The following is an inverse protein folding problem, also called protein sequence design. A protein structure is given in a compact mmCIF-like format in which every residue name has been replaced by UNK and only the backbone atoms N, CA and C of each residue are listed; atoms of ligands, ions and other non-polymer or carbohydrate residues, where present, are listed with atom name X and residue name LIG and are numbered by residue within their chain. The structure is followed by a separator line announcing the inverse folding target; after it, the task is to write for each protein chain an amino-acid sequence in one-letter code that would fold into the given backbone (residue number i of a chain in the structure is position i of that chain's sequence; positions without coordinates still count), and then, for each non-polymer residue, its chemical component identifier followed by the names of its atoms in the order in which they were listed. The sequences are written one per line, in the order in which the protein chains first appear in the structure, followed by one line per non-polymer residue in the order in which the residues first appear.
data_IF_138480655070
#
_entry.id   IF_138480655070
#
_cell.length_a   1.000
_cell.length_b   1.000
_cell.length_c   1.000
_cell.angle_alpha   90.00
_cell.angle_beta   90.00
_cell.angle_gamma   90.00
#
_symmetry.space_group_name_H-M   'P 1'
#
loop_
_entity.id
_entity.type
_entity.pdbx_description
1 polymer ?
#
# COMPACT_ATOMS: atom_id res chain seq x y z
N UNK A 1 -17.95 -9.74 -23.57
CA UNK A 1 -18.64 -8.68 -24.60
C UNK A 1 -19.33 -9.70 -25.43
N UNK A 2 -20.77 -9.42 -26.12
CA UNK A 2 -21.62 -10.35 -26.70
C UNK A 2 -21.37 -9.66 -28.21
N UNK A 3 -20.65 -8.90 -28.50
CA UNK A 3 -20.36 -8.46 -29.84
C UNK A 3 -18.83 -9.60 -30.33
N UNK A 4 -18.12 -9.54 -29.46
CA UNK A 4 -16.88 -10.15 -29.71
C UNK A 4 -17.07 -11.92 -29.91
N UNK A 5 -17.61 -12.42 -29.13
CA UNK A 5 -18.11 -13.59 -29.13
C UNK A 5 -18.99 -14.12 -30.37
N UNK A 6 -19.71 -13.04 -30.88
CA UNK A 6 -20.61 -13.36 -32.40
C UNK A 6 -19.64 -13.34 -33.57
N UNK A 7 -18.35 -12.48 -33.51
CA UNK A 7 -17.84 -12.27 -34.62
C UNK A 7 -17.03 -13.48 -34.66
N UNK A 8 -16.42 -13.96 -33.54
CA UNK A 8 -15.65 -15.18 -32.98
C UNK A 8 -16.24 -16.37 -33.33
N UNK A 9 -17.80 -16.64 -33.72
CA UNK A 9 -18.13 -17.69 -33.46
C UNK A 9 -18.20 -18.08 -35.25
N UNK A 10 -18.08 -17.47 -36.31
CA UNK A 10 -18.53 -17.47 -37.49
C UNK A 10 -17.05 -18.31 -38.10
N UNK A 11 -16.74 -18.53 -37.11
CA UNK A 11 -15.12 -19.82 -37.52
C UNK A 11 -14.87 -20.16 -39.28
N UNK A 12 -15.06 -18.81 -39.68
CA UNK A 12 -14.05 -19.22 -40.83
C UNK A 12 -13.45 -17.98 -41.03
N UNK A 13 -12.10 -18.05 -40.91
CA UNK A 13 -10.85 -17.31 -40.85
C UNK A 13 -9.98 -17.50 -41.56
N UNK A 14 -9.42 -16.98 -42.60
CA UNK A 14 -7.96 -16.66 -42.85
C UNK A 14 -6.99 -16.67 -41.94
N UNK A 15 -6.51 -17.54 -41.61
CA UNK A 15 -5.59 -17.55 -39.86
C UNK A 15 -3.66 -17.59 -40.63
N UNK A 16 -3.48 -16.38 -39.75
CA UNK A 16 -1.35 -16.03 -40.12
C UNK A 16 -0.88 -16.64 -38.87
N UNK A 17 -0.12 -17.08 -38.66
CA UNK A 17 0.53 -17.57 -37.47
C UNK A 17 2.07 -16.94 -37.59
N UNK A 18 2.58 -16.65 -38.58
CA UNK A 18 3.68 -16.00 -38.91
C UNK A 18 3.93 -14.62 -39.74
N UNK A 19 4.63 -13.25 -39.16
CA UNK A 19 4.63 -11.99 -39.91
C UNK A 19 4.38 -12.18 -41.42
N UNK A 20 3.26 -11.21 -41.68
CA UNK A 20 2.40 -11.48 -42.86
C UNK A 20 2.47 -10.14 -43.71
N UNK A 21 2.97 -9.89 -44.48
CA UNK A 21 2.47 -8.44 -45.64
C UNK A 21 1.75 -8.92 -46.46
N UNK A 22 0.10 -7.96 -46.69
CA UNK A 22 -1.14 -8.94 -47.19
C UNK A 22 -0.50 -7.34 -48.10
N UNK A 23 0.33 -7.47 -49.21
CA UNK A 23 0.69 -6.32 -50.10
C UNK A 23 -0.53 -6.16 -51.57
N UNK A 24 -0.37 -4.62 -51.84
CA UNK A 24 -1.67 -4.34 -52.79
C UNK A 24 -1.68 -5.59 -53.94
N UNK A 25 -0.77 -6.13 -54.78
CA UNK A 25 -0.35 -7.05 -55.44
C UNK A 25 -1.60 -7.73 -55.63
N UNK A 26 -2.17 -8.06 -55.29
CA UNK A 26 -2.76 -9.42 -55.24
C UNK A 26 -3.90 -9.08 -54.84
N UNK A 27 -4.92 -8.05 -55.42
CA UNK A 27 -6.29 -7.42 -54.69
C UNK A 27 -7.24 -7.48 -53.87
N UNK A 28 -8.16 -7.09 -54.02
CA UNK A 28 -9.17 -7.19 -52.64
C UNK A 28 -9.21 -8.73 -51.98
N UNK A 29 -9.42 -8.38 -50.61
CA UNK A 29 -9.56 -9.97 -49.77
C UNK A 29 -10.86 -9.49 -49.26
N UNK A 30 -11.53 -10.66 -49.93
CA UNK A 30 -13.23 -10.78 -49.30
C UNK A 30 -13.33 -12.01 -48.39
N UNK A 31 -12.47 -11.68 -47.12
CA UNK A 31 -13.05 -13.04 -45.95
C UNK A 31 -12.28 -12.10 -44.61
N UNK A 32 -12.91 -12.83 -43.55
CA UNK A 32 -12.20 -12.73 -42.15
C UNK A 32 -10.77 -13.20 -42.08
N UNK A 33 -9.91 -12.13 -40.94
CA UNK A 33 -8.61 -12.94 -40.83
C UNK A 33 -8.14 -11.97 -39.61
N UNK A 34 -7.55 -13.72 -39.30
CA UNK A 34 -6.77 -13.65 -37.92
C UNK A 34 -5.74 -13.91 -37.94
N UNK A 35 -4.84 -12.90 -36.95
CA UNK A 35 -3.31 -12.71 -36.83
C UNK A 35 -3.16 -13.37 -35.54
N UNK A 36 -2.49 -14.43 -35.43
CA UNK A 36 -2.49 -15.25 -34.10
C UNK A 36 -0.84 -15.20 -33.44
N UNK A 37 -0.46 -14.51 -32.46
CA UNK A 37 0.72 -14.51 -32.17
C UNK A 37 2.33 -14.06 -33.34
N UNK A 38 1.66 -13.23 -34.01
CA UNK A 38 2.41 -12.74 -35.13
C UNK A 38 1.82 -11.20 -35.10
N UNK A 39 2.65 -10.38 -36.17
CA UNK A 39 2.62 -9.06 -36.94
C UNK A 39 1.52 -9.16 -37.87
N UNK A 40 0.91 -8.14 -38.32
CA UNK A 40 -0.09 -8.21 -39.49
C UNK A 40 0.45 -7.01 -40.36
N UNK A 41 0.30 -6.70 -41.22
CA UNK A 41 0.83 -5.51 -42.07
C UNK A 41 -0.14 -5.70 -43.59
N UNK A 42 -1.40 -5.15 -43.12
CA UNK A 42 -2.33 -4.74 -44.56
C UNK A 42 -2.18 -3.41 -45.33
N UNK A 43 -1.77 -4.08 -46.83
CA UNK A 43 -2.08 -2.90 -47.83
C UNK A 43 -2.59 -2.64 -49.04
N UNK A 44 -4.05 -2.64 -48.85
CA UNK A 44 -4.96 -3.43 -49.87
C UNK A 44 -6.26 -3.80 -48.85
N UNK A 45 -7.64 -3.44 -49.72
CA UNK A 45 -8.60 -3.20 -49.31
C UNK A 45 -8.94 -4.74 -48.75
N UNK A 46 -10.07 -4.65 -47.16
CA UNK A 46 -10.45 -6.00 -47.14
C UNK A 46 -11.92 -5.87 -46.67
N UNK A 47 -12.87 -6.77 -47.54
CA UNK A 47 -14.24 -6.95 -47.48
C UNK A 47 -14.23 -7.90 -46.51
N UNK A 48 -14.06 -7.66 -44.92
CA UNK A 48 -14.42 -8.59 -43.81
C UNK A 48 -13.80 -7.94 -42.83
N UNK A 49 -13.94 -8.33 -41.55
CA UNK A 49 -13.50 -8.79 -40.17
C UNK A 49 -12.23 -8.92 -39.89
N UNK A 50 -11.03 -7.97 -39.84
CA UNK A 50 -9.42 -8.20 -39.03
C UNK A 50 -9.47 -8.36 -37.17
N UNK A 51 -8.93 -9.69 -37.04
CA UNK A 51 -8.46 -9.63 -35.26
C UNK A 51 -7.35 -10.17 -35.13
N UNK A 52 -6.66 -9.59 -34.47
CA UNK A 52 -5.71 -9.90 -34.11
C UNK A 52 -5.29 -10.48 -32.62
N UNK A 53 -4.92 -11.32 -32.46
CA UNK A 53 -4.01 -12.01 -31.15
C UNK A 53 -2.81 -12.08 -30.79
N UNK A 54 -2.60 -11.29 -30.16
CA UNK A 54 -1.02 -11.08 -29.39
C UNK A 54 0.00 -10.46 -30.33
N UNK A 55 -0.15 -9.64 -30.86
CA UNK A 55 0.62 -9.37 -32.15
C UNK A 55 0.21 -7.43 -32.24
N UNK A 56 1.14 -7.18 -33.54
CA UNK A 56 1.01 -5.52 -33.74
C UNK A 56 0.17 -5.74 -35.36
N UNK A 57 -1.08 -4.83 -35.65
CA UNK A 57 -1.61 -4.70 -36.69
C UNK A 57 -1.03 -3.34 -38.01
N UNK A 58 -0.76 -3.23 -38.42
CA UNK A 58 -0.03 -1.94 -39.36
C UNK A 58 -1.07 -2.26 -40.51
N UNK A 59 -1.98 -1.20 -40.51
CA UNK A 59 -2.87 -0.90 -41.67
C UNK A 59 -2.19 0.16 -42.48
N UNK A 60 -1.86 0.02 -43.73
CA UNK A 60 -0.67 1.26 -44.62
C UNK A 60 -2.13 2.00 -45.51
N UNK A 61 -1.71 2.78 -46.16
CA UNK A 61 -2.44 3.64 -47.00
C UNK A 61 -3.40 3.07 -47.58
N UNK A 62 -3.37 1.96 -48.35
CA UNK A 62 -4.04 1.47 -49.31
C UNK A 62 -5.52 0.57 -48.48
N UNK A 63 -5.12 0.48 -47.01
CA UNK A 63 -5.91 -0.44 -46.53
C UNK A 63 -7.17 0.07 -46.26
N UNK A 64 -8.35 -0.64 -46.76
CA UNK A 64 -9.88 0.15 -46.35
C UNK A 64 -10.65 -1.46 -45.86
N UNK A 65 -10.60 -2.04 -44.66
CA UNK A 65 -11.30 -2.41 -43.84
C UNK A 65 -13.12 -2.20 -44.04
N UNK A 66 -13.55 -3.18 -44.17
CA UNK A 66 -15.04 -2.51 -44.32
C UNK A 66 -16.00 -3.49 -43.32
N UNK A 67 -15.57 -4.44 -41.97
CA UNK A 67 -16.01 -4.72 -41.32
C UNK A 67 -14.83 -4.18 -39.99
N UNK A 68 -15.03 -4.93 -38.44
CA UNK A 68 -14.68 -4.73 -37.42
C UNK A 68 -13.41 -4.92 -37.60
N UNK A 69 -12.49 -4.44 -36.54
CA UNK A 69 -10.95 -5.09 -36.27
C UNK A 69 -10.90 -4.43 -34.56
N UNK A 70 -10.71 -6.17 -34.45
CA UNK A 70 -10.54 -6.59 -32.81
C UNK A 70 -9.12 -6.84 -32.79
N UNK A 71 -9.23 -6.21 -31.61
CA UNK A 71 -7.56 -6.30 -31.31
C UNK A 71 -7.35 -7.02 -29.44
N UNK A 72 -6.87 -8.19 -29.39
CA UNK A 72 -7.06 -8.93 -28.05
C UNK A 72 -5.39 -8.84 -27.74
N UNK A 73 -5.48 -7.99 -27.23
CA UNK A 73 -3.97 -7.80 -25.99
C UNK A 73 -2.71 -7.71 -27.54
N UNK A 74 -3.25 -7.35 -28.25
CA UNK A 74 -2.50 -6.48 -29.48
C UNK A 74 -2.48 -4.90 -29.87
N UNK A 75 -1.41 -4.36 -30.59
CA UNK A 75 -1.17 -2.77 -30.95
C UNK A 75 -1.97 -2.52 -32.32
N UNK A 76 -2.25 -1.48 -32.75
CA UNK A 76 -3.05 -0.72 -33.92
C UNK A 76 -1.95 0.24 -34.42
N UNK A 77 -1.54 -0.34 -35.37
CA UNK A 77 -0.95 1.16 -36.35
C UNK A 77 -1.46 1.72 -37.65
N UNK A 78 -2.06 2.86 -38.01
CA UNK A 78 -3.20 2.94 -38.66
C UNK A 78 -2.51 4.54 -39.40
N UNK A 79 -2.25 4.04 -40.21
CA UNK A 79 -1.50 5.41 -41.54
C UNK A 79 -2.70 6.28 -42.13
N UNK A 80 -2.49 7.91 -42.12
CA UNK A 80 -3.44 8.44 -42.18
C UNK A 80 -4.70 8.79 -43.16
N UNK A 81 -3.91 7.36 -44.55
CA UNK A 81 -5.42 7.24 -45.88
C UNK A 81 -5.49 5.90 -45.65
N UNK A 82 -5.84 5.51 -44.63
CA UNK A 82 -6.08 4.01 -44.19
C UNK A 82 -7.53 4.00 -43.64
N UNK A 83 -8.84 3.21 -44.11
CA UNK A 83 -10.00 3.52 -43.40
C UNK A 83 -10.41 2.36 -42.84
N UNK A 84 -11.03 2.60 -41.70
CA UNK A 84 -12.16 1.07 -41.09
C UNK A 84 -13.28 1.73 -41.30
N UNK A 85 -13.97 0.87 -41.72
CA UNK A 85 -15.32 1.08 -41.78
C UNK A 85 -16.60 0.86 -40.55
N UNK A 86 -16.29 -0.28 -40.24
CA UNK A 86 -16.64 -0.99 -38.83
C UNK A 86 -15.65 -0.26 -37.52
N UNK A 87 -16.58 -0.72 -36.23
CA UNK A 87 -15.61 -0.91 -34.98
C UNK A 87 -14.89 -1.03 -34.72
N UNK A 88 -13.33 -0.26 -34.25
CA UNK A 88 -11.96 -0.40 -33.62
C UNK A 88 -12.24 -0.73 -32.17
N UNK A 89 -12.35 -2.72 -32.08
CA UNK A 89 -12.67 -3.20 -30.49
C UNK A 89 -11.30 -3.45 -29.95
N UNK A 90 -10.79 -2.64 -28.37
CA UNK A 90 -10.04 -2.94 -27.97
C UNK A 90 -10.09 -3.49 -26.62
N UNK A 91 -9.37 -4.74 -26.39
CA UNK A 91 -9.42 -5.90 -25.23
C UNK A 91 -8.36 -5.59 -24.70
N UNK A 92 -7.76 -4.82 -23.36
CA UNK A 92 -6.83 -5.15 -22.62
C UNK A 92 -6.55 -6.25 -21.15
N UNK A 93 -7.51 -7.05 -21.39
CA UNK A 93 -8.02 -7.97 -20.31
C UNK A 93 -7.06 -9.19 -20.90
N UNK A 94 -6.36 -10.32 -20.68
CA UNK A 94 -6.11 -11.63 -20.79
C UNK A 94 -7.15 -12.47 -20.16
N UNK A 95 -8.70 -12.50 -21.41
CA UNK A 95 -9.74 -13.40 -21.07
C UNK A 95 -9.44 -14.37 -21.36
N UNK A 96 -9.29 -15.81 -20.76
CA UNK A 96 -8.40 -16.95 -21.62
C UNK A 96 -9.80 -17.20 -22.75
N UNK A 97 -9.87 -17.40 -24.05
CA UNK A 97 -10.90 -17.95 -24.55
C UNK A 97 -10.57 -19.42 -24.95
N UNK A 98 -10.87 -20.83 -24.14
CA UNK A 98 -10.22 -21.81 -24.69
C UNK A 98 -11.65 -22.34 -25.12
N UNK A 99 -11.50 -22.74 -26.56
CA UNK A 99 -12.85 -23.89 -26.53
C UNK A 99 -12.58 -24.91 -27.38
N UNK A 100 -12.85 -26.25 -26.77
CA UNK A 100 -12.33 -27.50 -26.90
C UNK A 100 -13.64 -27.96 -27.31
N UNK A 101 -14.19 -29.00 -28.72
CA UNK A 101 -14.50 -29.59 -29.77
C UNK A 101 -14.71 -28.24 -30.83
N UNK A 102 -13.06 -28.18 -31.03
CA UNK A 102 -13.06 -27.92 -32.83
C UNK A 102 -12.59 -26.22 -32.98
N UNK A 103 -12.34 -25.40 -31.59
CA UNK A 103 -11.57 -24.40 -31.74
C UNK A 103 -9.99 -24.28 -31.18
N UNK A 104 -9.60 -23.08 -31.77
CA UNK A 104 -7.76 -22.99 -31.07
C UNK A 104 -7.52 -23.32 -29.89
N UNK A 105 -6.40 -23.68 -30.51
CA UNK A 105 -5.29 -23.92 -29.11
C UNK A 105 -3.95 -24.10 -29.77
N UNK A 106 -3.45 -23.59 -29.11
CA UNK A 106 -1.91 -23.65 -29.09
C UNK A 106 -1.13 -23.00 -27.35
N UNK A 107 -0.75 -24.79 -26.54
CA UNK A 107 -0.58 -24.55 -25.48
C UNK A 107 1.68 -24.82 -25.52
N UNK A 108 1.92 -23.86 -26.17
CA UNK A 108 3.34 -23.93 -25.47
C UNK A 108 3.53 -23.53 -24.24
N UNK A 109 2.83 -24.59 -23.51
CA UNK A 109 3.11 -24.26 -22.24
C UNK A 109 4.89 -23.91 -21.38
N UNK A 110 5.19 -23.28 -21.77
CA UNK A 110 6.40 -22.93 -20.87
C UNK A 110 5.29 -22.75 -19.57
N UNK A 111 5.93 -23.75 -18.22
CA UNK A 111 5.32 -23.66 -16.97
C UNK A 111 6.29 -22.20 -16.15
N UNK A 112 5.62 -20.99 -16.70
CA UNK A 112 5.80 -19.80 -16.00
C UNK A 112 4.75 -19.72 -14.67
N UNK A 113 5.22 -19.78 -13.78
CA UNK A 113 3.84 -19.51 -12.42
C UNK A 113 2.90 -18.79 -13.18
N UNK A 114 1.52 -18.59 -13.04
CA UNK A 114 0.69 -17.55 -13.52
C UNK A 114 0.74 -17.05 -12.47
N UNK A 115 1.81 -16.26 -11.63
CA UNK A 115 1.61 -15.10 -10.60
C UNK A 115 3.53 -14.78 -11.05
N UNK A 116 3.44 -13.46 -11.70
CA UNK A 116 4.66 -12.82 -11.42
C UNK A 116 4.86 -12.83 -9.80
N UNK A 117 6.27 -13.24 -9.75
CA UNK A 117 6.30 -12.67 -7.99
C UNK A 117 8.05 -11.96 -8.41
N UNK A 118 7.83 -10.47 -7.36
CA UNK A 118 9.52 -9.54 -7.38
C UNK A 118 9.20 -9.61 -6.21
N UNK A 119 10.81 -10.10 -5.96
CA UNK A 119 11.48 -10.19 -4.73
C UNK A 119 12.13 -8.93 -4.35
N UNK A 120 11.98 -7.57 -3.57
CA UNK A 120 12.59 -6.67 -3.36
C UNK A 120 13.06 -7.00 -2.08
N UNK A 121 14.23 -6.06 -1.66
CA UNK A 121 15.12 -6.28 -0.41
C UNK A 121 14.78 -4.07 -0.21
N UNK A 122 14.92 -3.58 0.67
CA UNK A 122 15.34 -2.63 1.02
C UNK A 122 16.65 -2.08 0.35
N UNK A 123 16.91 -0.80 0.30
CA UNK A 123 18.52 -0.21 -0.05
C UNK A 123 19.12 -0.54 0.52
N UNK A 124 20.06 -1.35 0.52
CA UNK A 124 21.26 -1.68 0.95
C UNK A 124 21.46 -3.09 1.60
N UNK A 125 20.54 -4.17 0.30
CA UNK A 125 20.34 -5.25 0.76
C UNK A 125 19.48 -5.75 1.56
N UNK A 126 18.54 -5.30 2.01
CA UNK A 126 17.67 -4.95 3.23
C UNK A 126 17.74 -5.12 4.36
N UNK A 127 19.22 -4.50 4.83
CA UNK A 127 19.29 -3.84 6.23
C UNK A 127 18.65 -2.55 6.56
N UNK A 128 18.28 -2.43 7.13
CA UNK A 128 17.90 -0.85 8.29
C UNK A 128 17.37 -0.47 9.27
N UNK A 129 18.81 0.71 9.74
CA UNK A 129 18.51 1.09 10.90
C UNK A 129 16.73 1.36 11.35
N UNK A 130 16.29 1.11 12.30
CA UNK A 130 14.77 1.18 12.48
C UNK A 130 14.79 2.40 13.89
N UNK A 131 16.11 2.20 14.76
CA UNK A 131 15.64 3.12 15.44
C UNK A 131 16.96 3.57 16.61
N UNK A 132 16.32 4.05 17.35
CA UNK A 132 17.54 4.44 18.63
C UNK A 132 16.99 4.50 20.16
N UNK A 133 17.24 3.78 21.33
CA UNK A 133 16.09 4.04 22.10
C UNK A 133 16.96 3.38 23.50
N UNK A 134 16.57 3.95 24.37
CA UNK A 134 16.75 3.34 26.10
C UNK A 134 17.32 2.04 26.02
N UNK A 135 15.98 1.06 25.89
CA UNK A 135 16.18 -0.32 25.83
C UNK A 135 16.75 -1.15 24.95
N UNK A 136 17.11 -1.09 23.50
CA UNK A 136 17.16 -1.71 22.67
C UNK A 136 18.59 -1.28 22.02
N UNK A 137 19.08 -0.13 22.44
CA UNK A 137 20.13 1.16 21.67
C UNK A 137 19.81 1.04 20.46
N UNK A 138 20.65 0.57 19.56
CA UNK A 138 20.24 0.48 17.85
C UNK A 138 19.54 -0.09 17.72
N UNK A 139 18.60 -0.37 16.99
CA UNK A 139 17.41 -1.44 16.49
C UNK A 139 18.27 -1.65 14.94
N UNK A 140 18.88 -2.71 14.68
CA UNK A 140 19.34 -3.07 13.28
C UNK A 140 17.90 -3.79 12.44
N UNK A 141 17.52 -3.62 11.77
CA UNK A 141 16.67 -4.92 10.95
C UNK A 141 17.02 -5.82 9.70
N UNK A 142 16.74 -6.67 9.23
CA UNK A 142 17.23 -7.34 7.74
C UNK A 142 15.33 -7.11 7.20
N UNK A 143 15.48 -7.07 6.54
CA UNK A 143 13.59 -7.20 5.69
C UNK A 143 13.83 -7.09 4.32
N UNK A 144 12.34 -7.69 3.71
CA UNK A 144 12.01 -8.07 2.02
C UNK A 144 10.58 -7.63 2.23
N UNK A 145 10.37 -8.05 0.39
CA UNK A 145 8.70 -7.65 0.54
C UNK A 145 8.87 -8.46 -0.78
N UNK A 146 8.01 -9.12 -1.24
CA UNK A 146 7.62 -10.28 -2.61
C UNK A 146 6.38 -9.18 -2.82
N UNK A 147 6.62 -8.74 -3.66
CA UNK A 147 5.61 -8.04 -4.46
C UNK A 147 4.59 -8.97 -5.59
N UNK A 148 3.64 -8.75 -6.45
CA UNK A 148 3.19 -8.88 -7.38
C UNK A 148 2.79 -8.01 -8.34
N UNK A 149 3.60 -7.90 -9.16
CA UNK A 149 3.64 -6.74 -9.86
C UNK A 149 1.98 -6.65 -11.05
N UNK A 150 1.79 -7.58 -11.27
CA UNK A 150 0.43 -7.75 -12.37
C UNK A 150 -0.94 -7.30 -11.54
N UNK A 151 -0.26 -6.35 -10.45
CA UNK A 151 -1.40 -6.27 -9.49
C UNK A 151 -1.08 -4.73 -8.99
N UNK A 152 -0.11 -4.05 -9.92
CA UNK A 152 0.69 -2.64 -9.48
C UNK A 152 1.81 -2.75 -8.10
N UNK A 153 2.23 -4.01 -8.46
CA UNK A 153 3.41 -3.98 -7.75
C UNK A 153 2.42 -4.91 -5.93
N UNK A 154 1.26 -5.33 -5.92
CA UNK A 154 0.79 -5.89 -4.71
C UNK A 154 1.79 -5.93 -3.66
N UNK A 155 2.09 -6.22 -2.68
CA UNK A 155 3.44 -6.94 -1.75
C UNK A 155 2.25 -7.79 -0.84
N UNK A 156 2.49 -9.09 -1.34
CA UNK A 156 1.88 -10.44 -1.23
C UNK A 156 2.66 -11.05 0.43
N UNK A 157 4.00 -10.51 0.29
CA UNK A 157 4.58 -11.07 1.73
C UNK A 157 6.00 -9.73 2.24
N UNK A 158 5.36 -9.66 3.65
CA UNK A 158 6.31 -8.98 3.76
C UNK A 158 7.68 -9.67 4.74
N UNK A 159 8.54 -9.47 5.36
CA UNK A 159 9.04 -10.38 6.17
C UNK A 159 10.43 -9.22 6.76
N UNK A 160 10.46 -9.20 8.21
CA UNK A 160 11.53 -8.35 8.79
C UNK A 160 12.22 -9.00 9.92
N UNK A 161 13.08 -9.50 9.95
CA UNK A 161 13.59 -9.59 11.52
C UNK A 161 14.27 -8.38 12.06
N UNK A 162 14.44 -8.23 13.04
CA UNK A 162 15.39 -6.87 14.04
C UNK A 162 15.80 -7.34 15.25
N UNK A 163 16.98 -6.97 15.40
CA UNK A 163 18.36 -7.25 16.24
C UNK A 163 18.88 -5.99 16.95
N UNK A 164 18.57 -6.09 18.46
CA UNK A 164 18.48 -4.86 19.63
C UNK A 164 20.06 -4.83 19.57
N UNK A 165 20.93 -3.88 19.59
CA UNK A 165 22.47 -3.92 20.15
C UNK A 165 22.51 -3.89 21.77
N UNK A 166 21.82 -3.56 22.32
CA UNK A 166 22.02 -3.31 24.00
C UNK A 166 21.22 -4.26 24.62
N UNK A 167 19.61 -4.35 24.15
CA UNK A 167 18.84 -5.92 24.81
C UNK A 167 19.03 -6.95 24.22
N UNK A 168 19.77 -7.08 23.77
CA UNK A 168 20.50 -8.66 22.83
C UNK A 168 19.17 -9.62 22.73
N UNK A 169 17.80 -8.84 22.47
CA UNK A 169 16.72 -9.52 21.66
C UNK A 169 16.35 -9.26 20.28
N UNK A 170 16.12 -10.35 19.70
CA UNK A 170 15.47 -10.78 18.12
C UNK A 170 14.49 -10.86 18.10
N UNK A 171 13.76 -9.54 17.81
CA UNK A 171 12.20 -9.52 17.10
C UNK A 171 12.15 -9.72 15.73
N UNK A 172 10.24 -10.20 15.24
CA UNK A 172 10.37 -9.99 13.48
C UNK A 172 9.02 -9.51 13.60
N UNK A 173 8.90 -9.56 12.23
CA UNK A 173 7.62 -8.99 11.51
C UNK A 173 7.26 -9.82 10.25
N UNK A 174 6.33 -10.30 10.46
CA UNK A 174 5.80 -11.05 9.13
C UNK A 174 4.28 -10.50 8.81
N UNK A 175 4.03 -10.26 7.49
CA UNK A 175 2.84 -9.93 6.97
C UNK A 175 2.30 -10.53 5.79
N UNK A 176 1.42 -11.39 6.09
CA UNK A 176 0.86 -12.03 4.19
C UNK A 176 -0.59 -11.09 3.84
N UNK A 177 -0.31 -11.19 2.78
CA UNK A 177 -1.46 -9.86 2.24
C UNK A 177 -1.82 -11.13 1.04
N UNK A 178 -3.44 -10.94 1.14
CA UNK A 178 -4.11 -11.90 -0.04
C UNK A 178 -4.89 -10.90 -0.40
N UNK A 179 -5.12 -10.44 -2.16
CA UNK A 179 -5.83 -9.29 -3.15
C UNK A 179 -7.24 -10.42 -3.43
N UNK A 180 -8.19 -9.97 -2.87
CA UNK A 180 -9.27 -10.28 -2.82
C UNK A 180 -10.42 -10.46 -4.44
N UNK A 181 -10.18 -9.24 -4.57
CA UNK A 181 -10.48 -8.27 -6.01
C UNK A 181 -9.15 -8.28 -7.30
N UNK A 182 -9.37 -8.37 -8.39
CA UNK A 182 -8.08 -8.23 -9.22
C UNK A 182 -7.69 -6.61 -9.12
N UNK A 183 -8.01 -6.12 -8.74
CA UNK A 183 -7.61 -4.52 -8.61
C UNK A 183 -6.69 -4.46 -6.89
N UNK A 184 -7.05 -5.46 -6.36
CA UNK A 184 -6.56 -5.57 -5.21
C UNK A 184 -6.96 -4.22 -4.13
N UNK A 185 -8.28 -3.82 -4.47
CA UNK A 185 -8.77 -2.92 -3.89
C UNK A 185 -9.05 -3.46 -2.37
N UNK A 186 -9.23 -4.94 -2.32
CA UNK A 186 -9.61 -5.57 -1.10
C UNK A 186 -8.83 -6.55 -0.70
N UNK A 187 -8.33 -6.88 0.37
CA UNK A 187 -6.95 -7.48 0.75
C UNK A 187 -7.31 -7.47 2.39
N UNK A 188 -6.90 -9.47 2.54
CA UNK A 188 -6.82 -9.96 3.39
C UNK A 188 -5.86 -10.61 4.04
N UNK A 189 -4.85 -9.71 5.25
CA UNK A 189 -3.58 -9.65 5.69
C UNK A 189 -3.42 -10.49 6.88
N UNK A 190 -2.91 -11.36 6.76
CA UNK A 190 -2.44 -12.09 7.80
C UNK A 190 -1.03 -11.78 8.59
N UNK A 191 -0.88 -11.55 9.67
CA UNK A 191 0.16 -10.65 10.36
C UNK A 191 0.67 -11.70 11.91
N UNK A 192 2.14 -11.39 11.84
CA UNK A 192 2.29 -12.42 13.40
C UNK A 192 3.66 -11.44 13.31
N UNK A 193 3.75 -10.80 14.72
CA UNK A 193 5.27 -10.01 15.33
C UNK A 193 5.45 -10.32 16.51
N UNK A 194 6.80 -10.27 17.28
CA UNK A 194 7.21 -10.25 17.87
C UNK A 194 8.24 -8.90 17.88
N UNK A 195 7.67 -7.67 18.71
CA UNK A 195 8.92 -6.44 19.05
C UNK A 195 9.67 -6.91 19.65
N UNK A 196 11.03 -5.85 19.65
CA UNK A 196 11.94 -5.91 20.60
C UNK A 196 11.26 -4.80 21.63
N UNK A 197 11.04 -3.74 20.75
CA UNK A 197 10.40 -2.32 21.45
C UNK A 197 9.28 -1.81 21.06
N UNK A 198 8.36 -1.64 21.93
CA UNK A 198 6.94 -0.79 21.03
C UNK A 198 6.45 0.65 21.97
N UNK A 199 5.70 1.12 21.03
CA UNK A 199 5.25 2.62 21.91
C UNK A 199 3.97 2.77 21.33
N UNK A 200 3.02 3.02 22.37
CA UNK A 200 2.27 4.62 21.97
C UNK A 200 2.18 5.71 21.68
N UNK A 201 3.80 6.08 21.97
CA UNK A 201 3.92 7.85 21.42
C UNK A 201 3.82 8.23 20.00
N UNK A 202 4.50 7.23 19.36
CA UNK A 202 4.42 7.47 17.73
C UNK A 202 3.79 8.93 17.17
N UNK A 203 2.68 8.30 17.86
CA UNK A 203 1.63 10.06 17.04
C UNK A 203 2.59 11.25 17.40
N UNK A 204 2.82 11.53 18.70
CA UNK A 204 3.09 12.39 19.42
C UNK A 204 4.42 13.42 18.66
N UNK A 205 5.50 12.24 18.81
CA UNK A 205 7.03 12.14 18.21
C UNK A 205 7.55 11.28 17.03
N UNK A 206 7.89 11.72 16.11
CA UNK A 206 8.39 10.60 14.57
C UNK A 206 9.45 9.77 15.56
N UNK A 207 9.59 8.35 14.55
CA UNK A 207 10.55 7.88 15.42
C UNK A 207 12.42 8.13 15.03
N UNK A 208 12.29 9.16 14.05
CA UNK A 208 13.79 9.29 13.84
C UNK A 208 14.16 9.87 14.63
N UNK A 209 13.22 11.58 15.56
CA UNK A 209 13.65 12.53 15.94
C UNK A 209 13.55 12.30 17.62
N UNK A 210 12.98 10.80 17.74
CA UNK A 210 12.63 10.15 19.15
C UNK A 210 14.83 9.76 19.16
N UNK A 211 14.50 8.93 18.18
CA UNK A 211 16.22 8.26 18.13
C UNK A 211 17.20 8.96 18.45
N UNK A 212 17.38 10.53 17.79
CA UNK A 212 18.26 11.20 18.07
C UNK A 212 18.07 11.86 18.95
N UNK A 213 17.51 12.19 19.84
CA UNK A 213 17.22 13.11 20.96
C UNK A 213 18.19 11.77 22.02
N UNK A 214 17.14 10.69 21.45
CA UNK A 214 17.92 9.51 22.47
C UNK A 214 19.57 8.84 22.66
N UNK A 215 19.98 8.74 21.39
CA UNK A 215 21.21 9.20 20.99
C UNK A 215 21.95 10.08 21.67
N UNK A 216 21.53 11.45 21.52
CA UNK A 216 22.51 12.51 21.38
C UNK A 216 22.47 13.18 22.63
N UNK A 217 21.57 13.07 22.99
CA UNK A 217 21.26 13.58 24.39
C UNK A 217 20.77 12.70 25.31
N UNK A 218 21.05 11.42 25.32
CA UNK A 218 20.77 10.49 26.54
C UNK A 218 18.99 10.97 26.99
N UNK A 219 18.56 11.24 26.30
CA UNK A 219 17.10 11.61 26.82
C UNK A 219 15.66 11.38 25.36
N UNK A 220 15.07 10.57 26.03
CA UNK A 220 13.10 10.44 25.27
C UNK A 220 12.31 10.66 25.47
N UNK A 221 11.37 10.68 24.79
CA UNK A 221 10.00 11.00 25.14
C UNK A 221 8.91 10.07 25.28
N UNK A 222 9.46 8.86 25.21
CA UNK A 222 7.94 7.52 24.88
C UNK A 222 8.77 6.68 26.46
N UNK A 223 7.40 6.22 26.33
CA UNK A 223 7.33 4.59 26.84
C UNK A 223 7.20 3.66 26.11
N UNK A 224 7.82 2.36 26.62
CA UNK A 224 8.58 0.99 25.71
C UNK A 224 8.08 0.19 26.18
N UNK A 225 7.53 -0.78 25.54
CA UNK A 225 7.49 -2.08 26.22
C UNK A 225 6.87 -3.27 24.85
N UNK A 226 7.15 -4.15 25.31
CA UNK A 226 7.20 -5.76 24.12
C UNK A 226 5.94 -5.77 23.80
N UNK A 227 5.87 -6.43 22.68
CA UNK A 227 4.60 -6.62 22.32
C UNK A 227 4.61 -8.27 21.12
N UNK A 228 3.77 -8.50 21.25
CA UNK A 228 3.59 -10.16 20.75
C UNK A 228 2.72 -10.80 20.29
N UNK A 229 2.20 -11.02 19.06
CA UNK A 229 0.90 -11.80 18.36
C UNK A 229 0.57 -11.60 17.41
N UNK A 230 -0.70 -12.24 16.58
CA UNK A 230 -1.11 -11.73 15.66
C UNK A 230 -2.35 -11.53 15.24
N UNK A 231 -2.67 -11.10 14.19
CA UNK A 231 -3.30 -10.18 13.40
C UNK A 231 -3.89 -10.69 12.15
N UNK A 232 -5.50 -10.42 12.01
CA UNK A 232 -5.96 -10.66 10.84
C UNK A 232 -6.81 -9.47 10.45
N UNK A 233 -6.64 -9.27 9.23
CA UNK A 233 -7.11 -7.87 9.13
C UNK A 233 -8.07 -7.48 7.41
N UNK A 234 -9.03 -7.17 7.30
CA UNK A 234 -9.49 -7.05 5.86
C UNK A 234 -9.70 -5.70 5.97
N UNK A 235 -8.81 -4.95 4.52
CA UNK A 235 -8.65 -3.43 4.24
C UNK A 235 -9.15 -3.75 2.68
N UNK A 236 -9.97 -2.30 3.06
CA UNK A 236 -10.31 -1.82 1.67
C UNK A 236 -9.39 -0.56 1.20
N UNK A 237 -8.74 -0.31 0.42
CA UNK A 237 -8.17 0.71 -0.07
C UNK A 237 -9.35 1.54 -0.91
N UNK A 238 -9.04 2.80 -0.74
CA UNK A 238 -9.64 4.22 -1.30
C UNK A 238 -9.40 4.70 -2.10
N UNK A 239 -9.57 5.95 -2.42
CA UNK A 239 -8.68 6.65 -3.24
C UNK A 239 -7.69 7.42 -2.52
N UNK A 240 -6.86 7.60 -3.25
CA UNK A 240 -5.82 7.97 -2.70
C UNK A 240 -4.97 7.02 -1.54
N UNK A 241 -4.09 8.40 -0.89
CA UNK A 241 -3.74 7.23 0.39
C UNK A 241 -4.73 6.48 1.58
N UNK A 242 -5.57 6.49 0.68
CA UNK A 242 -6.89 6.90 2.06
C UNK A 242 -7.25 5.00 2.31
N UNK A 243 -8.03 4.58 3.37
CA UNK A 243 -7.83 3.06 3.56
C UNK A 243 -9.08 3.05 4.49
N UNK A 244 -10.13 1.89 4.69
CA UNK A 244 -10.55 1.51 5.31
C UNK A 244 -10.12 -0.36 6.20
N UNK A 245 -10.14 -0.25 7.41
CA UNK A 245 -9.50 -2.01 7.77
C UNK A 245 -10.47 -2.08 9.15
N UNK A 246 -10.72 -3.16 8.96
CA UNK A 246 -11.22 -4.09 10.01
C UNK A 246 -10.34 -4.99 10.23
N UNK A 247 -9.48 -5.21 11.52
CA UNK A 247 -8.28 -6.20 12.01
C UNK A 247 -8.80 -6.77 13.68
N UNK A 248 -8.93 -8.07 13.42
CA UNK A 248 -8.64 -8.75 14.90
C UNK A 248 -7.67 -9.42 15.36
N UNK A 249 -6.49 -8.82 16.46
CA UNK A 249 -5.66 -8.43 16.80
C UNK A 249 -5.82 -9.78 18.16
N UNK A 250 -4.83 -10.46 18.67
CA UNK A 250 -4.25 -11.04 19.67
C UNK A 250 -3.08 -11.17 20.01
N UNK A 251 -2.76 -10.46 20.83
CA UNK A 251 -1.86 -9.77 21.93
C UNK A 251 -1.12 -9.79 23.07
N UNK A 252 0.07 -10.06 23.74
CA UNK A 252 0.53 -10.37 24.87
C UNK A 252 1.94 -9.07 25.01
N UNK A 253 1.96 -8.65 26.34
CA UNK A 253 2.09 -7.35 26.35
C UNK A 253 3.79 -7.87 27.28
N UNK A 254 4.76 -6.93 27.71
CA UNK A 254 5.86 -7.57 28.75
C UNK A 254 6.20 -6.25 28.91
N UNK A 255 6.76 -5.93 30.04
CA UNK A 255 7.29 -4.62 30.89
C UNK A 255 8.69 -4.81 29.79
N UNK A 256 9.90 -3.28 29.79
CA UNK A 256 10.67 -3.48 29.16
C UNK A 256 11.56 -2.61 30.19
N UNK A 257 12.99 -3.13 31.08
CA UNK A 257 13.67 -2.13 31.79
C UNK A 257 14.17 -1.43 30.73
N UNK A 258 15.27 -0.46 31.34
CA UNK A 258 15.76 0.55 30.79
C UNK A 258 17.41 -0.60 30.75
N UNK A 259 18.27 0.23 29.26
CA UNK A 259 19.11 -0.88 29.44
C UNK A 259 20.28 0.14 29.77
N UNK A 260 20.00 1.27 29.79
CA UNK A 260 21.53 2.30 29.82
C UNK A 260 22.00 2.24 28.37
N UNK A 261 21.91 2.73 27.44
CA UNK A 261 22.52 2.58 26.30
C UNK A 261 23.79 3.69 25.44
N UNK A 262 24.54 3.66 24.78
CA UNK A 262 25.55 4.72 24.90
C UNK A 262 24.68 6.09 24.57
N UNK A 263 25.22 7.32 25.02
CA UNK A 263 24.68 8.34 24.86
C UNK A 263 26.04 9.73 24.35
N UNK A 264 26.25 10.00 22.90
CA UNK A 264 27.05 10.85 22.28
C UNK A 264 27.22 11.97 23.16
N UNK A 265 26.30 12.99 23.77
CA UNK A 265 26.53 13.86 24.92
C UNK A 265 25.58 14.27 25.97
N UNK A 266 26.02 13.89 27.49
CA UNK A 266 25.23 14.25 28.22
C UNK A 266 25.00 12.65 29.16
N UNK A 267 24.51 12.89 30.15
CA UNK A 267 24.26 12.27 31.32
C UNK A 267 22.85 11.27 31.19
N UNK A 268 22.72 9.67 30.89
CA UNK A 268 21.61 9.65 31.00
C UNK A 268 20.36 9.92 31.82
N UNK A 269 19.65 10.70 31.34
CA UNK A 269 17.98 11.21 32.10
C UNK A 269 17.06 10.72 31.50
N UNK A 270 17.48 9.61 30.96
CA UNK A 270 16.00 8.41 30.57
C UNK A 270 15.02 8.05 31.43
N UNK A 271 13.44 8.58 31.62
CA UNK A 271 12.39 8.04 32.09
C UNK A 271 12.53 6.74 32.38
N UNK A 272 11.89 6.04 33.43
CA UNK A 272 11.92 4.84 33.24
C UNK A 272 10.31 4.05 32.95
N UNK A 273 10.41 3.24 32.01
CA UNK A 273 9.21 2.47 31.38
C UNK A 273 8.16 2.09 32.90
N UNK A 274 6.65 2.52 32.57
CA UNK A 274 5.82 2.24 33.21
C UNK A 274 5.72 0.51 33.12
N UNK A 275 5.17 -0.14 34.24
CA UNK A 275 5.07 -1.19 34.55
C UNK A 275 3.46 -1.52 33.29
N UNK A 276 3.62 -2.38 32.86
CA UNK A 276 2.87 -2.80 31.65
C UNK A 276 1.46 -4.10 32.57
N UNK A 277 0.52 -3.94 32.49
CA UNK A 277 -0.64 -4.86 32.90
C UNK A 277 -0.39 -6.60 32.27
N UNK A 278 0.37 -7.42 33.00
CA UNK A 278 0.58 -8.94 32.11
C UNK A 278 -0.97 -9.42 32.22
N UNK A 279 -1.02 -9.83 30.63
CA UNK A 279 -2.42 -10.00 30.07
C UNK A 279 -2.47 -10.46 28.53
N UNK A 280 -3.28 -11.00 28.36
CA UNK A 280 -3.55 -10.92 26.52
C UNK A 280 -4.54 -10.02 26.28
N UNK A 281 -4.07 -9.60 25.51
CA UNK A 281 -5.37 -8.42 24.88
C UNK A 281 -5.97 -8.64 23.44
N UNK A 282 -6.89 -9.28 23.26
CA UNK A 282 -7.79 -9.85 21.74
C UNK A 282 -8.53 -8.63 21.59
N UNK A 283 -8.95 -7.87 20.44
CA UNK A 283 -9.73 -6.94 20.16
C UNK A 283 -9.74 -6.94 18.67
N UNK A 284 -11.08 -6.51 18.52
CA UNK A 284 -11.14 -5.92 17.40
C UNK A 284 -11.10 -4.89 17.37
N UNK A 285 -10.30 -4.18 15.98
CA UNK A 285 -9.63 -2.68 15.58
C UNK A 285 -10.64 -2.71 14.31
N UNK A 286 -11.33 -1.16 14.73
CA UNK A 286 -11.87 -0.59 13.22
C UNK A 286 -10.63 0.78 12.66
N UNK A 287 -9.78 1.01 11.88
CA UNK A 287 -8.89 1.98 11.08
C UNK A 287 -9.54 2.48 9.49
N UNK A 288 -9.58 3.71 10.19
CA UNK A 288 -9.88 4.66 9.33
C UNK A 288 -9.31 5.48 8.63
N UNK A 289 -8.36 5.81 7.47
CA UNK A 289 -7.25 7.01 6.93
C UNK A 289 -7.70 7.62 5.89
N UNK A 290 -7.95 9.25 5.79
CA UNK A 290 -8.04 9.99 5.01
C UNK A 290 -7.07 10.83 4.71
N UNK A 291 -6.27 10.81 3.82
CA UNK A 291 -5.55 11.96 3.15
C UNK A 291 -5.56 12.29 1.83
N UNK A 292 -5.69 13.73 1.97
CA UNK A 292 -5.64 14.57 0.37
C UNK A 292 -4.94 15.27 0.07
N UNK A 293 -3.75 14.92 1.39
CA UNK A 293 -2.59 15.84 0.67
C UNK A 293 -1.65 15.49 -0.65
N UNK A 294 -1.24 16.18 -1.32
CA UNK A 294 -0.27 15.74 -2.43
C UNK A 294 0.97 15.41 -1.90
N UNK A 295 1.82 16.20 -1.27
CA UNK A 295 2.80 15.85 -0.16
C UNK A 295 2.83 15.72 1.32
N UNK A 296 3.15 14.39 1.26
CA UNK A 296 2.99 14.02 2.97
C UNK A 296 4.09 14.44 3.89
N UNK A 297 5.93 15.54 3.39
CA UNK A 297 6.00 15.81 4.07
C UNK A 297 6.47 16.84 4.16
N UNK A 298 6.03 17.94 3.09
CA UNK A 298 5.55 18.93 2.85
C UNK A 298 4.54 20.39 2.76
N UNK A 299 3.59 19.35 3.32
CA UNK A 299 2.12 19.57 2.47
C UNK A 299 1.59 21.19 3.42
N UNK A 300 1.87 22.12 2.49
CA UNK A 300 1.30 23.15 2.18
C UNK A 300 -0.65 23.15 1.65
N UNK A 301 -0.98 22.46 1.90
CA UNK A 301 -2.54 22.04 1.45
C UNK A 301 -2.97 20.94 1.39
N UNK A 302 -4.07 20.64 2.22
CA UNK A 302 -4.64 19.53 2.51
C UNK A 302 -4.73 19.38 3.98
N UNK A 303 -5.52 17.61 3.77
CA UNK A 303 -6.61 17.45 5.12
C UNK A 303 -5.87 15.96 5.41
N UNK A 304 -5.59 15.28 6.31
CA UNK A 304 -5.50 14.42 6.79
C UNK A 304 -6.38 13.72 8.09
N UNK A 305 -6.79 12.68 7.91
CA UNK A 305 -7.71 12.30 9.30
C UNK A 305 -7.25 10.93 9.24
N UNK A 306 -7.09 10.33 10.62
CA UNK A 306 -7.41 9.02 11.10
C UNK A 306 -8.78 8.75 12.04
N UNK A 307 -9.34 7.77 12.23
CA UNK A 307 -10.76 7.31 13.32
C UNK A 307 -10.00 5.60 13.68
N UNK A 308 -9.84 5.46 14.72
CA UNK A 308 -9.39 4.52 15.27
C UNK A 308 -10.91 3.77 16.06
N UNK A 309 -11.15 3.18 16.26
CA UNK A 309 -11.78 2.14 16.58
C UNK A 309 -11.40 1.06 17.50
N UNK A 310 -11.51 0.60 18.86
CA UNK A 310 -11.23 -0.97 19.24
C UNK A 310 -12.26 -1.22 20.50
N UNK A 311 -12.34 -2.82 20.60
CA UNK A 311 -13.06 -3.27 21.14
C UNK A 311 -12.37 -4.10 21.83
N UNK A 312 -12.56 -4.63 23.01
CA UNK A 312 -11.67 -5.48 23.28
C UNK A 312 -12.11 -5.86 24.66
N UNK A 313 -11.92 -7.73 24.77
CA UNK A 313 -12.20 -7.99 25.88
C UNK A 313 -13.98 -8.96 25.66
N UNK A 314 -14.78 -8.94 26.37
CA UNK A 314 -16.29 -9.65 26.13
C UNK A 314 -16.17 -10.85 25.72
N UNK A 315 -17.01 -11.20 24.51
CA UNK A 315 -17.07 -12.58 23.53
C UNK A 315 -15.39 -12.92 23.27
N UNK A 316 -14.67 -11.69 22.90
CA UNK A 316 -13.22 -11.95 22.21
C UNK A 316 -12.52 -12.62 23.23
N UNK A 317 -12.89 -12.66 24.98
CA UNK A 317 -11.50 -13.42 25.67
C UNK A 317 -10.93 -12.02 26.24
N UNK A 318 -9.76 -12.62 26.93
CA UNK A 318 -8.67 -11.79 27.05
C UNK A 318 -8.84 -10.76 28.39
N UNK A 319 -7.29 -11.16 29.03
CA UNK A 319 -7.45 -9.97 30.30
C UNK A 319 -8.18 -8.62 30.70
N UNK A 320 -8.45 -7.79 29.34
CA UNK A 320 -8.49 -6.47 29.53
C UNK A 320 -10.15 -6.32 28.82
N UNK A 321 -11.31 -5.30 29.08
CA UNK A 321 -11.90 -5.26 28.49
C UNK A 321 -12.31 -3.83 28.53
N UNK A 322 -12.49 -3.26 27.22
CA UNK A 322 -12.85 -2.13 27.14
C UNK A 322 -13.19 -1.96 25.64
N UNK A 323 -14.20 -0.47 25.50
CA UNK A 323 -14.02 0.06 24.03
C UNK A 323 -13.11 1.54 24.12
N UNK A 324 -12.66 1.96 23.12
CA UNK A 324 -12.38 3.01 22.78
C UNK A 324 -12.08 3.60 21.64
N UNK A 325 -12.24 5.24 21.44
CA UNK A 325 -12.49 5.70 20.43
C UNK A 325 -11.13 6.75 19.80
N UNK A 326 -10.52 6.65 19.29
CA UNK A 326 -9.34 7.77 18.92
C UNK A 326 -9.42 8.49 17.33
N UNK A 327 -9.73 9.81 17.31
CA UNK A 327 -9.71 10.63 15.96
C UNK A 327 -8.76 11.44 16.54
N UNK A 328 -8.05 11.75 15.04
CA UNK A 328 -7.05 12.68 14.38
C UNK A 328 -6.74 13.12 13.19
N UNK A 329 -7.44 14.51 13.45
CA UNK A 329 -7.16 15.49 12.19
C UNK A 329 -6.33 16.78 12.30
N UNK A 330 -5.75 16.51 10.83
CA UNK A 330 -4.77 17.86 10.67
C UNK A 330 -5.56 18.36 9.65
N UNK A 331 -5.25 19.42 9.59
CA UNK A 331 -5.41 20.39 7.91
C UNK A 331 -4.13 21.61 7.90
N UNK A 332 -3.94 21.75 6.54
CA UNK A 332 -2.79 22.38 6.15
C UNK A 332 -3.81 23.84 5.12
N UNK A 333 -3.46 24.80 4.94
CA UNK A 333 -4.40 26.46 4.77
C UNK A 333 -3.06 26.87 4.01
N UNK A 334 -3.04 27.20 2.71
CA UNK A 334 -2.13 28.33 2.34
C UNK A 334 -3.28 29.47 1.57
N UNK A 335 -3.65 30.61 2.07
CA UNK A 335 -4.01 31.67 1.43
C UNK A 335 -3.22 32.75 0.91
N UNK A 336 -3.78 33.53 -0.25
CA UNK A 336 -2.54 34.51 -0.45
C UNK A 336 -1.10 34.03 -0.77
N UNK A 337 -0.90 32.81 -0.74
CA UNK A 337 0.69 32.27 -0.97
C UNK A 337 1.71 33.08 0.22
N UNK A 338 1.29 33.76 0.79
CA UNK A 338 1.89 34.45 2.15
C UNK A 338 1.71 33.37 3.22
N UNK A 339 0.37 33.46 3.59
CA UNK A 339 -0.31 32.98 4.62
C UNK A 339 -0.34 31.53 4.84
N UNK A 340 0.08 30.99 6.26
CA UNK A 340 0.08 28.73 6.34
C UNK A 340 -0.66 28.99 7.51
N UNK A 341 -1.53 27.77 7.76
CA UNK A 341 -1.92 27.94 9.05
C UNK A 341 -1.84 26.22 9.40
N UNK A 342 -1.97 26.00 10.17
CA UNK A 342 -2.11 24.58 10.32
C UNK A 342 -2.97 24.49 11.59
N UNK A 343 -3.98 22.91 11.73
CA UNK A 343 -4.69 22.99 12.29
C UNK A 343 -3.87 21.65 12.93
N UNK A 344 -4.35 21.07 14.00
CA UNK A 344 -4.48 19.54 14.53
C UNK A 344 -4.83 19.44 16.04
N UNK A 345 -5.32 18.58 15.36
CA UNK A 345 -6.86 18.00 16.36
C UNK A 345 -6.98 16.68 17.21
N UNK A 346 -6.56 16.08 18.32
CA UNK A 346 -6.74 14.97 18.10
C UNK A 346 -7.55 14.75 19.71
N UNK A 347 -8.60 13.71 19.22
CA UNK A 347 -9.79 13.57 20.70
C UNK A 347 -9.15 12.23 20.29
N UNK A 348 -9.63 11.29 21.95
CA UNK A 348 -9.78 10.33 21.91
C UNK A 348 -10.44 9.83 23.66
N UNK A 349 -10.74 8.85 23.39
CA UNK A 349 -12.29 8.40 24.79
C UNK A 349 -11.88 7.19 24.96
N UNK A 350 -12.06 6.24 26.10
CA UNK A 350 -12.68 5.47 26.48
C UNK A 350 -13.40 5.12 27.69
N UNK A 351 -14.46 3.86 27.19
CA UNK A 351 -15.39 3.44 28.04
C UNK A 351 -14.83 3.19 29.61
N UNK A 352 -13.99 2.70 29.89
CA UNK A 352 -12.94 2.12 31.08
C UNK A 352 -11.70 2.66 31.34
N UNK A 353 -11.59 2.44 32.16
CA UNK A 353 -9.43 2.48 32.50
C UNK A 353 -8.82 1.64 31.34
N UNK A 354 -7.91 2.03 30.38
CA UNK A 354 -7.29 1.72 30.07
C UNK A 354 -5.94 0.85 30.67
N UNK A 355 -5.20 -0.49 30.11
CA UNK A 355 -4.27 -0.78 30.73
C UNK A 355 -2.91 0.73 29.90
N UNK A 356 -1.91 0.63 30.66
CA UNK A 356 -1.05 1.58 30.00
C UNK A 356 -0.24 1.50 28.70
N UNK A 357 -0.42 0.29 27.93
CA UNK A 357 -0.23 0.00 27.01
C UNK A 357 -1.16 0.03 25.51
N UNK A 358 -2.59 0.76 26.55
CA UNK A 358 -3.25 1.65 25.44
C UNK A 358 -3.64 3.27 25.62
N UNK A 359 -3.16 3.21 26.44
CA UNK A 359 -3.46 4.78 27.29
C UNK A 359 -3.16 5.74 26.77
N UNK A 360 -3.06 7.29 27.07
CA UNK A 360 -2.89 8.37 26.39
C UNK A 360 -1.96 9.14 27.46
N UNK A 361 -0.79 9.43 26.42
CA UNK A 361 0.14 10.40 27.76
C UNK A 361 -0.24 11.97 26.54
N UNK A 362 0.13 12.94 27.42
CA UNK A 362 0.46 14.28 26.74
C UNK A 362 1.54 15.08 27.39
N UNK A 363 1.99 16.23 27.12
CA UNK A 363 2.95 17.08 27.11
C UNK A 363 3.64 17.65 26.49
N UNK A 364 5.13 17.41 26.77
CA UNK A 364 5.66 18.01 25.32
C UNK A 364 5.03 18.55 24.11
N UNK A 365 4.39 17.25 23.61
CA UNK A 365 3.18 17.80 22.29
C UNK A 365 2.99 19.26 22.49
N UNK A 366 2.43 19.76 23.56
CA UNK A 366 1.53 21.20 23.82
C UNK A 366 3.15 21.70 23.99
N UNK A 367 3.76 23.13 23.80
CA UNK A 367 4.69 24.17 23.88
C UNK A 367 4.40 24.75 24.99
N UNK A 368 5.22 24.51 26.15
CA UNK A 368 4.96 24.96 27.25
C UNK A 368 5.02 24.10 28.63
N UNK A 369 4.86 22.42 27.60
CA UNK A 369 4.65 21.75 29.53
C UNK A 369 5.10 20.78 29.18
N UNK A 370 6.15 20.35 30.43
CA UNK A 370 6.91 19.02 30.63
C UNK A 370 6.35 17.60 29.73
N UNK A 371 7.29 17.24 29.56
CA UNK A 371 6.74 15.62 29.22
C UNK A 371 5.89 14.61 30.40
N UNK A 372 5.14 14.10 29.92
CA UNK A 372 4.12 13.63 30.14
C UNK A 372 3.38 14.08 31.51
N UNK A 373 3.24 15.09 31.23
CA UNK A 373 2.58 15.92 31.91
C UNK A 373 1.02 16.11 32.03
N UNK A 374 0.85 15.16 31.29
CA UNK A 374 -1.05 14.96 31.75
C UNK A 374 -0.64 13.32 31.09
N UNK A 375 -1.83 11.89 31.46
CA UNK A 375 -2.44 10.72 31.28
C UNK A 375 -3.18 10.68 31.99
N UNK A 376 -3.80 9.20 31.00
CA UNK A 376 -5.25 9.21 30.95
C UNK A 376 -6.22 8.49 29.71
N UNK A 377 -6.94 8.05 30.27
CA UNK A 377 -7.87 7.63 28.99
C UNK A 377 -8.63 8.35 28.29
N UNK A 378 -8.96 9.11 28.38
CA UNK A 378 -9.38 10.28 28.05
C UNK A 378 -8.78 11.52 27.57
N UNK A 379 -8.82 12.05 25.93
CA UNK A 379 -7.80 13.02 26.22
C UNK A 379 -8.62 14.16 24.91
N UNK A 380 -8.41 15.23 24.88
CA UNK A 380 -8.43 16.34 23.89
C UNK A 380 -7.56 17.41 24.13
N UNK A 381 -6.68 17.34 22.61
CA UNK A 381 -5.87 18.47 21.98
C UNK A 381 -6.31 19.11 21.14
N UNK A 382 -5.72 20.61 20.96
CA UNK A 382 -5.92 21.41 19.42
C UNK A 382 -4.55 22.37 19.70
N UNK A 383 -4.26 22.48 18.48
CA UNK A 383 -3.22 23.39 18.20
C UNK A 383 -3.60 23.95 16.77
N UNK A 384 -3.20 25.34 16.60
CA UNK A 384 -3.38 26.30 15.58
C UNK A 384 -2.08 26.72 15.21
N UNK A 385 -1.35 26.95 14.35
CA UNK A 385 -0.46 27.28 14.32
C UNK A 385 -0.34 28.40 12.58
N UNK A 386 0.45 29.52 12.65
CA UNK A 386 0.09 30.66 11.72
C UNK A 386 1.57 31.08 11.98
N UNK A 387 1.84 30.53 10.01
CA UNK A 387 3.18 31.48 9.38
C UNK A 387 2.51 31.96 8.59
N UNK A 388 3.80 33.30 8.38
CA UNK A 388 4.22 34.52 7.31
C UNK A 388 4.91 34.49 6.89
N UNK A 389 5.10 34.00 5.54
CA UNK A 389 6.53 34.42 4.63
C UNK A 389 6.47 35.71 4.81
N UNK A 390 7.68 36.49 4.85
CA UNK A 390 8.03 37.64 5.38
C UNK A 390 8.90 37.75 4.12
N UNK A 391 8.53 38.95 3.14
CA UNK A 391 9.37 39.08 1.98
C UNK A 391 11.14 39.79 2.23
N UNK A 392 11.57 38.65 1.36
CA UNK A 392 13.33 38.91 1.86
C UNK A 392 13.57 40.39 1.50
N UNK A 393 13.73 40.90 2.45
CA UNK A 393 14.72 42.28 2.31
C UNK A 393 16.02 41.86 1.85
N UNK A 394 15.80 42.62 0.62
CA UNK A 394 16.75 42.43 -0.26
C UNK A 394 18.04 43.30 -0.26
#
# INVERSE_FOLDING_TARGET
MPHVESVLAKGNYLVFHQDTVLASENGPLSTDILFIDCNGVLDRPLEGSLIILNGELSLRSKAEVTGDVILLRGTLFQSRDAKVKGEVIRTSSAECINRVRGKLQDPGFKKSLPIHLKFRTNRMGGFRLEGYDRVDGFSISWGFTVEQPDLGDFPVFQGKVISATTHQAVGFNALLKLPLDSKARYSLGIGARSTNSDTNDRWRLGDLESAFKAFVSGYDHRYYFRREGYSIELRREMWNRSYLSLAYQDERYYSLKNQSPFTLFGSENFHSNLPVESGRVRSLVFDGMLDTRKDPFFALSGFWGRLQGELAGGTLGGRHSFARIDLELKRWDTFYDIHHTFFWFKWAYADRPLPFQRGYTLGNTLRGYDNFAFSGDRMLMAQALYGLNLPSVS
#
